data_IF_697198960891
#
_entry.id   IF_697198960891
#
_cell.length_a   1.000
_cell.length_b   1.000
_cell.length_c   1.000
_cell.angle_alpha   90.00
_cell.angle_beta   90.00
_cell.angle_gamma   90.00
#
_symmetry.space_group_name_H-M   'P 1'
#
loop_
_entity.id
_entity.type
_entity.pdbx_description
1 polymer ?
#
# COMPACT_ATOMS: atom_id res chain seq x y z
N UNK A 1 -9.09 -12.68 -4.15
CA UNK A 1 -10.11 -11.55 -3.21
C UNK A 1 -9.42 -11.73 -1.36
N UNK A 2 -9.33 -12.97 -1.29
CA UNK A 2 -8.56 -13.89 0.30
C UNK A 2 -7.10 -13.40 0.51
N UNK A 3 -6.73 -13.74 -0.67
CA UNK A 3 -4.99 -13.37 -0.44
C UNK A 3 -4.61 -11.51 -0.04
N UNK A 4 -5.52 -10.88 -1.28
CA UNK A 4 -5.58 -9.34 -0.65
C UNK A 4 -5.81 -8.96 0.37
N UNK A 5 -7.01 -9.73 1.20
CA UNK A 5 -7.29 -9.38 2.86
C UNK A 5 -6.07 -9.94 3.74
N UNK A 6 -5.55 -11.02 3.42
CA UNK A 6 -4.40 -11.58 4.09
C UNK A 6 -3.13 -10.85 4.50
N UNK A 7 -2.49 -10.15 2.93
CA UNK A 7 -1.93 -9.47 3.15
C UNK A 7 -2.11 -7.88 3.83
N UNK A 8 -3.40 -7.02 3.39
CA UNK A 8 -3.96 -5.95 3.89
C UNK A 8 -3.76 -6.10 5.54
N UNK A 9 -4.13 -7.68 6.08
CA UNK A 9 -4.32 -7.52 7.55
C UNK A 9 -2.98 -7.61 8.03
N UNK A 10 -1.83 -8.30 7.10
CA UNK A 10 -1.01 -8.48 7.52
C UNK A 10 0.14 -7.27 7.95
N UNK A 11 -0.03 -6.35 6.51
CA UNK A 11 0.29 -5.16 6.69
C UNK A 11 -0.33 -4.20 7.76
N UNK A 12 -1.41 -4.22 8.17
CA UNK A 12 -1.90 -3.59 9.46
C UNK A 12 -1.34 -3.82 10.85
N UNK A 13 -1.27 -4.94 11.03
CA UNK A 13 -1.04 -5.54 11.72
C UNK A 13 0.59 -5.20 12.54
N UNK A 14 1.89 -4.62 11.45
CA UNK A 14 3.06 -4.55 11.04
C UNK A 14 2.78 -2.99 11.73
N UNK A 15 1.91 -2.16 11.12
CA UNK A 15 1.70 -0.59 11.38
C UNK A 15 1.66 -0.66 12.78
N UNK A 16 0.22 -0.82 13.14
CA UNK A 16 -0.23 -1.10 14.55
C UNK A 16 0.44 -1.50 15.79
N UNK A 17 1.33 -2.78 15.88
CA UNK A 17 1.52 -3.24 16.52
C UNK A 17 3.07 -1.66 17.17
N UNK A 18 2.39 -1.19 18.65
CA UNK A 18 3.38 -0.02 19.42
C UNK A 18 4.29 -1.17 20.15
N UNK A 19 5.58 0.01 19.40
CA UNK A 19 6.56 -0.37 20.18
C UNK A 19 8.29 -1.60 19.83
N UNK A 20 9.31 -0.97 19.40
CA UNK A 20 10.51 -1.40 19.40
C UNK A 20 10.96 -3.12 18.81
N UNK A 21 10.81 -2.98 17.67
CA UNK A 21 12.47 -3.55 16.93
C UNK A 21 12.77 -3.25 15.74
N UNK A 22 14.03 -2.64 15.91
CA UNK A 22 15.33 -2.64 15.28
C UNK A 22 15.82 -3.98 15.26
N UNK A 23 15.54 -4.84 14.47
CA UNK A 23 16.07 -6.58 14.23
C UNK A 23 14.65 -7.01 14.08
N UNK A 24 14.81 -7.77 12.75
CA UNK A 24 15.69 -8.86 12.13
C UNK A 24 15.35 -9.31 11.15
N UNK A 25 15.57 -8.50 9.92
CA UNK A 25 15.76 -8.85 8.76
C UNK A 25 17.59 -9.03 8.76
N UNK A 26 17.81 -10.43 9.41
CA UNK A 26 18.75 -11.56 8.61
C UNK A 26 18.31 -12.09 7.42
N UNK A 27 18.27 -10.71 6.69
CA UNK A 27 17.76 -11.69 5.28
C UNK A 27 18.90 -12.79 4.85
N UNK A 28 19.39 -14.09 5.32
CA UNK A 28 20.39 -14.64 4.99
C UNK A 28 20.02 -14.85 3.76
N UNK A 29 21.49 -14.24 3.44
CA UNK A 29 21.93 -14.56 1.82
C UNK A 29 21.91 -15.56 1.11
N UNK A 30 20.43 -16.43 0.65
CA UNK A 30 20.31 -17.30 -0.13
C UNK A 30 19.68 -17.11 -1.33
N UNK A 31 21.05 -16.96 -2.05
CA UNK A 31 20.76 -16.71 -3.39
C UNK A 31 20.04 -17.84 -3.93
N UNK A 32 18.87 -17.56 -4.72
CA UNK A 32 18.31 -18.19 -5.70
C UNK A 32 17.57 -19.33 -5.15
N UNK A 33 16.11 -19.11 -4.50
CA UNK A 33 15.21 -19.84 -4.35
C UNK A 33 14.18 -19.20 -4.62
N UNK A 34 13.42 -19.20 -5.72
CA UNK A 34 11.92 -18.58 -6.48
C UNK A 34 10.98 -18.73 -5.13
N UNK A 35 10.98 -17.62 -4.22
CA UNK A 35 9.56 -17.44 -3.40
C UNK A 35 8.25 -17.81 -3.74
N UNK A 36 8.36 -19.62 -4.12
CA UNK A 36 6.99 -19.96 -4.65
C UNK A 36 5.78 -20.25 -3.85
N UNK A 37 5.68 -20.13 -2.19
CA UNK A 37 4.87 -19.81 -1.26
C UNK A 37 4.16 -18.58 -0.83
N UNK A 38 3.11 -18.38 -0.85
CA UNK A 38 2.63 -17.35 -0.70
C UNK A 38 3.05 -16.95 0.78
N UNK A 39 3.44 -15.88 1.36
CA UNK A 39 3.68 -15.26 2.76
C UNK A 39 2.82 -14.49 2.91
N UNK A 40 1.79 -13.82 3.06
CA UNK A 40 1.35 -12.51 3.45
C UNK A 40 2.05 -11.30 4.20
N UNK A 41 2.62 -11.92 5.67
CA UNK A 41 4.13 -10.86 5.99
C UNK A 41 4.92 -10.37 4.97
N UNK A 42 5.75 -11.19 4.51
CA UNK A 42 6.60 -10.87 3.51
C UNK A 42 6.17 -10.22 2.49
N UNK A 43 4.71 -10.41 1.43
CA UNK A 43 4.31 -9.00 0.75
C UNK A 43 3.94 -8.22 1.26
N UNK A 44 3.48 -7.89 2.68
CA UNK A 44 2.94 -6.91 3.12
C UNK A 44 3.86 -6.13 3.57
N UNK A 45 5.27 -6.34 4.06
CA UNK A 45 6.84 -5.98 3.87
C UNK A 45 7.10 -5.16 2.28
N UNK A 46 7.34 -6.02 1.41
CA UNK A 46 7.31 -5.28 0.47
C UNK A 46 6.77 -4.24 0.09
N UNK A 47 4.80 -4.23 0.13
CA UNK A 47 3.89 -3.42 0.39
C UNK A 47 4.86 -1.82 0.98
N UNK A 48 4.73 -2.18 2.44
CA UNK A 48 5.36 -1.73 3.19
C UNK A 48 6.57 -0.93 2.65
N UNK A 49 7.62 -1.33 2.23
CA UNK A 49 8.72 -0.56 1.72
C UNK A 49 8.78 0.28 -0.05
N UNK A 50 7.31 -0.29 -0.55
CA UNK A 50 6.67 0.12 -1.72
C UNK A 50 6.55 1.67 -1.37
N UNK A 51 5.20 1.43 -0.42
CA UNK A 51 4.73 3.14 0.14
C UNK A 51 5.96 3.77 0.83
N UNK A 52 7.31 3.41 1.58
CA UNK A 52 7.92 4.53 1.76
C UNK A 52 8.94 4.74 0.94
N UNK A 53 9.14 3.90 -0.46
CA UNK A 53 9.84 4.90 -1.46
C UNK A 53 8.75 5.53 -2.49
N UNK A 54 7.60 5.74 -2.14
CA UNK A 54 6.81 6.93 -2.29
C UNK A 54 7.50 8.45 -1.38
N UNK A 55 7.79 9.12 -1.99
CA UNK A 55 8.64 10.55 -1.78
C UNK A 55 7.19 11.41 -2.17
N UNK A 56 5.89 11.10 -2.35
CA UNK A 56 4.90 12.21 -2.10
C UNK A 56 4.96 12.81 -0.96
N UNK A 57 4.68 14.17 -1.06
CA UNK A 57 4.55 15.07 0.49
C UNK A 57 3.08 15.39 0.93
N UNK A 58 2.42 14.74 1.61
CA UNK A 58 0.65 15.03 1.50
C UNK A 58 0.87 16.18 2.01
N UNK A 59 1.61 17.01 3.24
CA UNK A 59 1.29 18.43 3.42
C UNK A 59 1.76 19.12 2.22
N UNK A 60 1.99 18.96 0.78
CA UNK A 60 2.39 19.96 0.39
C UNK A 60 1.32 19.65 -1.28
N UNK A 61 0.73 18.35 -1.48
CA UNK A 61 -0.56 17.70 -2.47
C UNK A 61 -1.81 18.57 -1.91
N UNK A 62 -1.94 19.20 -2.71
CA UNK A 62 -3.92 19.84 -2.27
C UNK A 62 -4.46 19.08 -3.65
N UNK A 63 -5.28 18.38 -2.35
CA UNK A 63 -6.67 17.46 -3.22
C UNK A 63 -8.03 17.32 -2.30
N UNK A 64 -8.55 17.58 -2.63
CA UNK A 64 -10.52 17.70 -1.69
C UNK A 64 -10.31 16.46 -0.89
N UNK A 65 -10.12 15.26 -1.79
CA UNK A 65 -10.26 14.06 -1.66
C UNK A 65 -9.66 14.05 -0.09
N UNK A 66 -8.14 14.15 0.02
CA UNK A 66 -7.23 13.89 0.30
C UNK A 66 -7.27 14.98 1.97
N UNK A 67 -8.12 15.93 2.22
CA UNK A 67 -8.34 16.94 2.92
C UNK A 67 -9.69 16.26 3.73
N UNK A 68 -10.35 15.89 2.93
CA UNK A 68 -11.49 14.85 3.79
C UNK A 68 -11.26 13.59 4.39
N UNK A 69 -10.00 12.32 3.57
CA UNK A 69 -9.69 11.72 4.28
C UNK A 69 -9.36 12.05 5.71
N UNK A 70 -8.40 12.91 5.62
CA UNK A 70 -7.64 13.83 6.82
C UNK A 70 -8.65 13.83 8.17
N UNK A 71 -9.94 14.49 7.56
CA UNK A 71 -10.85 14.55 8.70
C UNK A 71 -11.65 13.50 9.12
N UNK A 72 -10.95 12.07 8.53
CA UNK A 72 -11.84 10.96 8.92
C UNK A 72 -12.50 10.65 8.12
N UNK A 73 -12.81 10.89 6.68
CA UNK A 73 -14.09 10.46 6.17
C UNK A 73 -13.05 9.41 4.93
N UNK A 74 -13.07 8.08 5.73
CA UNK A 74 -12.37 7.30 5.01
C UNK A 74 -13.39 6.47 3.67
N UNK A 75 -14.57 6.73 3.34
CA UNK A 75 -14.82 6.42 2.19
C UNK A 75 -14.22 7.33 1.17
N UNK A 76 -13.61 8.39 1.54
CA UNK A 76 -12.68 9.01 0.55
C UNK A 76 -11.61 9.01 -0.06
N UNK A 77 -11.17 7.58 0.85
CA UNK A 77 -9.82 6.91 0.55
C UNK A 77 -9.60 6.80 -0.59
N UNK A 78 -10.31 5.54 -1.26
CA UNK A 78 -9.92 5.11 -2.92
C UNK A 78 -10.14 6.76 -3.77
N UNK A 79 -10.75 7.74 -3.85
CA UNK A 79 -11.12 8.85 -4.80
C UNK A 79 -9.41 9.69 -4.51
N UNK A 80 -8.98 9.52 -2.94
CA UNK A 80 -7.94 10.08 -3.10
C UNK A 80 -7.07 9.46 -3.72
N UNK A 81 -6.75 8.20 -3.35
CA UNK A 81 -5.00 7.37 -4.17
C UNK A 81 -5.47 7.56 -5.82
N UNK A 82 -6.86 6.96 -5.99
CA UNK A 82 -7.08 7.78 -7.67
C UNK A 82 -6.34 8.86 -8.21
N UNK A 83 -6.70 10.37 -7.91
CA UNK A 83 -6.15 11.40 -7.40
C UNK A 83 -4.67 11.87 -7.56
N UNK A 84 -4.45 11.18 -6.42
CA UNK A 84 -2.59 11.15 -6.20
C UNK A 84 -1.73 10.22 -7.02
N UNK A 85 -2.17 8.93 -7.21
CA UNK A 85 -1.45 8.29 -8.16
C UNK A 85 -1.64 8.72 -9.37
N UNK A 86 -2.80 9.62 -10.62
CA UNK A 86 -2.89 10.16 -11.47
C UNK A 86 -1.40 11.42 -11.77
N UNK A 87 -1.56 12.11 -10.25
CA UNK A 87 -0.76 13.15 -10.42
C UNK A 87 0.73 12.62 -10.48
N UNK A 88 0.73 11.49 -9.21
CA UNK A 88 2.05 11.06 -9.06
C UNK A 88 2.64 10.28 -10.93
N UNK A 89 1.91 9.61 -11.31
CA UNK A 89 2.52 9.44 -12.32
C UNK A 89 2.71 10.19 -13.54
N UNK A 90 2.12 11.16 -13.41
CA UNK A 90 2.29 12.67 -14.46
C UNK A 90 4.23 12.92 -14.48
N UNK A 91 4.90 12.88 -13.07
CA UNK A 91 5.86 13.34 -12.38
C UNK A 91 6.74 12.05 -12.63
N UNK A 92 6.02 10.93 -12.85
CA UNK A 92 7.59 9.32 -13.09
C UNK A 92 6.90 8.56 -14.14
N UNK A 93 7.21 8.89 -15.29
CA UNK A 93 6.38 8.52 -16.15
C UNK A 93 6.62 6.83 -16.94
N UNK A 94 7.71 6.84 -16.05
CA UNK A 94 8.72 5.30 -16.21
C UNK A 94 7.60 4.53 -15.32
N UNK A 95 7.07 4.34 -14.37
CA UNK A 95 6.18 3.78 -13.48
C UNK A 95 5.19 3.44 -14.19
N UNK A 96 4.68 2.41 -14.85
CA UNK A 96 2.63 1.62 -14.54
C UNK A 96 1.88 2.34 -13.64
N UNK A 97 0.66 2.75 -14.13
CA UNK A 97 -0.26 3.58 -12.85
C UNK A 97 -0.52 2.42 -12.09
N UNK A 98 -0.18 1.20 -12.30
CA UNK A 98 -0.97 -0.14 -11.47
C UNK A 98 0.12 -0.39 -10.11
N UNK A 99 1.40 0.56 -10.53
CA UNK A 99 2.19 0.00 -9.56
C UNK A 99 2.52 1.57 -8.50
N UNK A 100 1.90 2.39 -9.42
CA UNK A 100 2.11 3.70 -8.87
C UNK A 100 1.17 3.96 -7.80
N UNK A 101 -0.26 3.08 -8.27
CA UNK A 101 -1.94 2.97 -7.30
C UNK A 101 -1.14 2.22 -5.76
N UNK A 102 -0.69 1.13 -6.35
CA UNK A 102 -0.21 0.75 -5.12
C UNK A 102 0.86 1.12 -4.25
N UNK A 103 1.83 1.91 -4.49
CA UNK A 103 2.87 2.49 -3.78
C UNK A 103 2.17 3.65 -2.73
N UNK A 104 1.35 4.56 -3.92
CA UNK A 104 0.34 5.96 -3.23
C UNK A 104 -0.54 4.97 -2.02
N UNK A 105 -1.63 4.09 -2.56
CA UNK A 105 -2.46 3.67 -1.29
C UNK A 105 -1.70 3.33 -0.45
N UNK A 106 -0.56 2.49 0.16
CA UNK A 106 0.04 2.42 1.09
C UNK A 106 0.41 2.92 1.61
N UNK A 107 1.53 4.55 0.84
CA UNK A 107 1.84 5.90 1.45
C UNK A 107 0.63 6.34 2.19
N UNK A 108 -0.45 6.54 1.54
CA UNK A 108 -1.72 7.46 2.17
C UNK A 108 -2.10 6.88 3.65
N UNK A 109 -1.77 5.63 3.01
CA UNK A 109 -2.67 4.40 4.52
C UNK A 109 -1.56 4.97 5.90
N UNK A 110 -0.23 4.71 6.05
CA UNK A 110 0.65 5.10 6.69
C UNK A 110 0.40 6.00 6.93
N UNK A 111 0.28 7.14 6.31
CA UNK A 111 0.06 8.62 6.90
C UNK A 111 -1.20 9.16 7.72
N UNK A 112 -2.41 8.06 7.24
CA UNK A 112 -3.64 8.50 7.80
C UNK A 112 -3.47 7.55 9.35
N UNK A 113 -2.62 6.38 9.06
CA UNK A 113 -2.49 5.54 10.51
C UNK A 113 -1.72 6.58 11.55
N UNK A 114 -0.71 7.52 11.18
CA UNK A 114 0.11 7.93 11.56
C UNK A 114 -0.72 9.42 12.26
N UNK A 115 -1.64 10.35 11.28
CA UNK A 115 -2.39 11.29 11.91
C UNK A 115 -3.69 11.37 12.51
N UNK A 116 -4.28 10.02 12.40
CA UNK A 116 -5.41 9.86 12.53
C UNK A 116 -6.17 8.07 12.75
N UNK A 117 -5.09 7.66 13.62
CA UNK A 117 -5.36 6.23 14.12
C UNK A 117 -6.54 5.45 14.27
N UNK A 118 -7.39 6.54 14.69
CA UNK A 118 -8.58 5.47 15.27
C UNK A 118 -9.67 4.86 14.00
N UNK A 119 -8.96 6.05 12.39
CA UNK A 119 -10.35 5.94 11.80
C UNK A 119 -9.69 5.00 10.58
N UNK A 120 -8.86 4.16 11.05
CA UNK A 120 -7.57 3.55 9.97
C UNK A 120 -8.36 2.12 9.64
N UNK A 121 -8.91 1.10 8.94
CA UNK A 121 -9.34 -0.12 8.87
C UNK A 121 -8.94 -0.82 7.57
N UNK A 122 -8.32 -2.12 7.77
CA UNK A 122 -7.82 -2.75 6.92
C UNK A 122 -8.95 -2.86 5.18
N UNK A 123 -10.33 -2.87 5.48
CA UNK A 123 -11.40 -3.19 4.47
C UNK A 123 -11.17 -1.74 3.55
N UNK A 124 -10.83 -0.60 3.81
CA UNK A 124 -10.31 0.24 2.84
C UNK A 124 -9.50 -0.28 1.98
N UNK A 125 -8.15 -0.20 2.20
CA UNK A 125 -7.33 -1.00 1.49
C UNK A 125 -7.74 -1.84 0.93
N UNK A 126 -8.31 -2.63 0.93
CA UNK A 126 -8.75 -4.04 0.64
C UNK A 126 -9.83 -3.90 -0.66
N UNK A 127 -10.87 -2.80 0.02
CA UNK A 127 -11.64 -2.42 -0.88
C UNK A 127 -11.48 -1.51 -2.22
N UNK A 128 -10.49 -0.93 -2.24
CA UNK A 128 -9.76 0.12 -2.69
C UNK A 128 -8.76 -0.49 -3.84
N UNK A 129 -8.39 -1.89 -3.23
CA UNK A 129 -7.37 -2.52 -4.44
C UNK A 129 -8.14 -3.54 -5.19
N UNK A 130 -9.31 -4.29 -4.50
CA UNK A 130 -9.84 -5.51 -4.97
C UNK A 130 -11.21 -4.20 -5.98
N UNK A 131 -11.34 -3.13 -5.59
CA UNK A 131 -12.02 -2.19 -6.75
C UNK A 131 -11.83 -1.92 -7.79
N UNK A 132 -10.15 -2.59 -7.65
CA UNK A 132 -9.59 -1.23 -9.12
C UNK A 132 -9.10 -2.54 -10.02
N UNK A 133 -10.21 -2.81 -11.19
CA UNK A 133 -9.77 -4.11 -11.89
C UNK A 133 -8.23 -3.83 -12.91
N UNK A 134 -7.62 -2.78 -13.31
CA UNK A 134 -6.60 -2.49 -13.41
C UNK A 134 -5.57 -3.21 -12.64
N UNK A 135 -5.53 -2.96 -11.90
CA UNK A 135 -4.65 -3.44 -10.16
C UNK A 135 -4.70 -4.80 -10.20
N UNK A 136 -5.44 -5.31 -9.90
CA UNK A 136 -6.05 -6.97 -9.94
C UNK A 136 -5.57 -7.63 -11.30
N UNK A 137 -6.02 -7.14 -12.30
CA UNK A 137 -5.26 -7.67 -13.94
C UNK A 137 -3.92 -7.72 -13.71
N UNK A 138 -3.00 -6.25 -13.07
CA UNK A 138 -1.56 -6.38 -13.02
C UNK A 138 -0.88 -7.51 -11.98
N UNK A 139 -1.60 -7.13 -11.31
CA UNK A 139 -1.28 -8.40 -9.32
C UNK A 139 -1.54 -9.86 -10.39
N UNK A 140 -2.48 -10.22 -11.17
CA UNK A 140 -2.76 -11.67 -11.65
C UNK A 140 -1.58 -11.57 -12.78
N UNK A 141 -1.48 -10.39 -13.80
CA UNK A 141 0.09 -10.64 -14.66
C UNK A 141 1.56 -11.09 -14.10
N UNK A 142 1.64 -10.29 -12.43
CA UNK A 142 2.96 -10.40 -12.50
C UNK A 142 3.01 -11.77 -11.66
N UNK A 143 1.80 -12.75 -11.48
CA UNK A 143 2.45 -14.50 -11.16
C UNK A 143 1.62 -13.87 -9.29
N UNK A 144 0.95 -13.14 -9.27
CA UNK A 144 0.31 -12.78 -7.79
C UNK A 144 0.61 -12.39 -7.14
N UNK A 145 0.42 -12.08 -5.81
CA UNK A 145 1.04 -11.37 -4.98
C UNK A 145 2.48 -11.26 -4.37
N UNK A 146 2.98 -12.32 -4.46
CA UNK A 146 4.33 -13.34 -4.28
C UNK A 146 5.43 -12.41 -5.05
N UNK A 147 4.88 -11.85 -6.10
CA UNK A 147 6.07 -11.51 -7.59
C UNK A 147 5.57 -10.06 -7.78
N UNK A 148 4.31 -9.29 -6.60
CA UNK A 148 4.10 -8.08 -7.09
C UNK A 148 5.34 -6.76 -5.84
#
# INVERSE_FOLDING_TARGET
EEQTACVVEALFSDLLSEDESQCRSLETDSEGEPQTRFDPVVVASRLRQMGDQCNMDFERVSSEALAEVLKGKMEKFGAAVDSLSRSWSDQNPEMVYERVFLRVSVKLLMYVAKKVPAMVHPNQLIKVINGNFRVRKYIEACGGWVRV
#
